data_IF_231028238796
#
_entry.id   IF_231028238796
#
_cell.length_a   1.000
_cell.length_b   1.000
_cell.length_c   1.000
_cell.angle_alpha   90.00
_cell.angle_beta   90.00
_cell.angle_gamma   90.00
#
_symmetry.space_group_name_H-M   'P 1'
#
loop_
_entity.id
_entity.type
_entity.pdbx_description
1 polymer ?
#
# COMPACT_ATOMS: atom_id res chain seq x y z
N UNK A 1 -29.78 -10.98 4.48
CA UNK A 1 -29.33 -9.74 4.17
C UNK A 1 -28.38 -9.32 3.97
N UNK A 2 -27.39 -9.27 2.88
CA UNK A 2 -26.12 -8.68 2.61
C UNK A 2 -26.08 -7.22 2.75
N UNK A 3 -24.65 -7.41 3.05
CA UNK A 3 -24.30 -5.53 3.05
C UNK A 3 -24.22 -5.49 1.15
N UNK A 4 -24.95 -4.13 1.05
CA UNK A 4 -24.52 -3.60 -0.32
C UNK A 4 -23.67 -2.92 -0.82
N UNK A 5 -22.28 -3.64 -0.76
CA UNK A 5 -21.23 -2.86 -0.92
C UNK A 5 -21.07 -2.66 -3.11
N UNK A 6 -20.96 -1.14 -2.90
CA UNK A 6 -20.51 -0.60 -3.97
C UNK A 6 -19.51 -1.00 -5.03
N UNK A 7 -19.12 -1.55 -5.74
CA UNK A 7 -17.88 -2.45 -6.01
C UNK A 7 -16.96 -1.89 -7.38
N UNK A 8 -16.04 -1.48 -7.77
CA UNK A 8 -14.77 -2.95 -6.96
C UNK A 8 -14.49 -2.41 -5.84
N UNK A 9 -14.31 -3.74 -4.65
CA UNK A 9 -14.27 -3.22 -3.41
C UNK A 9 -12.36 -3.98 -2.89
N UNK A 10 -11.90 -3.11 -2.82
CA UNK A 10 -10.35 -3.45 -2.61
C UNK A 10 -10.12 -3.56 -0.96
N UNK A 11 -9.04 -4.71 -0.35
CA UNK A 11 -8.31 -4.62 0.75
C UNK A 11 -7.21 -5.37 0.88
N UNK A 12 -6.08 -4.66 1.63
CA UNK A 12 -4.60 -5.73 1.58
C UNK A 12 -4.63 -7.17 1.91
N UNK A 13 -3.98 -7.41 1.63
CA UNK A 13 -4.24 -9.14 1.97
C UNK A 13 -3.84 -9.51 3.11
N UNK A 14 -2.97 -8.38 3.86
CA UNK A 14 -3.13 -8.68 5.75
C UNK A 14 -4.44 -8.03 6.56
N UNK A 15 -5.12 -7.92 5.63
CA UNK A 15 -6.99 -7.39 5.98
C UNK A 15 -7.77 -8.56 5.67
N UNK A 16 -7.17 -9.66 4.94
CA UNK A 16 -7.95 -10.75 4.41
C UNK A 16 -9.35 -11.82 5.49
N UNK A 17 -9.42 -11.20 6.59
CA UNK A 17 -9.86 -11.54 7.72
C UNK A 17 -10.98 -10.66 8.44
N UNK A 18 -10.77 -9.55 7.91
CA UNK A 18 -11.47 -7.96 8.88
C UNK A 18 -12.78 -7.70 8.07
N UNK A 19 -13.81 -7.49 8.39
CA UNK A 19 -14.82 -6.97 8.28
C UNK A 19 -14.87 -5.84 7.67
N UNK A 20 -14.91 -5.92 6.60
CA UNK A 20 -15.32 -4.25 5.80
C UNK A 20 -16.74 -3.54 6.14
N UNK A 21 -15.93 -2.15 6.24
CA UNK A 21 -17.17 -1.29 5.57
C UNK A 21 -16.64 -0.24 5.18
N UNK A 22 -17.60 0.39 3.94
CA UNK A 22 -17.42 0.67 3.28
C UNK A 22 -17.78 2.95 4.08
N UNK A 23 -16.59 3.58 4.18
CA UNK A 23 -16.94 4.67 4.54
C UNK A 23 -17.14 6.00 4.04
N UNK A 24 -16.22 5.45 3.26
CA UNK A 24 -15.97 6.39 1.66
C UNK A 24 -16.12 5.56 0.27
N UNK A 25 -16.67 6.27 -0.98
CA UNK A 25 -16.21 5.44 -1.84
C UNK A 25 -15.40 5.98 -3.06
N UNK A 26 -14.87 5.40 -3.75
CA UNK A 26 -13.75 5.34 -4.39
C UNK A 26 -12.43 5.98 -3.62
N UNK A 27 -11.81 6.37 -4.87
CA UNK A 27 -10.29 7.32 -4.14
C UNK A 27 -10.23 9.07 -3.70
N UNK A 28 -9.74 9.92 -3.04
CA UNK A 28 -10.29 11.40 -2.86
C UNK A 28 -9.00 11.79 -4.15
N UNK A 29 -8.11 11.41 -4.45
CA UNK A 29 -7.16 11.77 -5.05
C UNK A 29 -7.06 10.95 -7.04
N UNK A 30 -7.29 10.11 -6.93
CA UNK A 30 -7.61 9.18 -8.58
C UNK A 30 -7.03 9.70 -9.22
N UNK A 31 -5.48 10.25 -9.25
CA UNK A 31 -5.04 10.45 -10.55
C UNK A 31 -3.14 9.66 -10.58
N UNK A 32 -3.44 8.90 -9.41
CA UNK A 32 -2.43 8.21 -9.88
C UNK A 32 -1.98 7.12 -11.44
N UNK A 33 -0.89 7.56 -12.13
CA UNK A 33 -1.49 6.92 -13.51
C UNK A 33 -1.00 5.68 -13.74
N UNK A 34 -0.50 4.74 -12.12
CA UNK A 34 0.13 3.91 -12.38
C UNK A 34 -1.02 2.29 -11.47
N UNK A 35 -2.49 3.35 -11.04
CA UNK A 35 -3.55 2.57 -10.38
C UNK A 35 -4.62 2.79 -10.75
N UNK A 36 -5.29 1.49 -11.10
CA UNK A 36 -6.89 0.97 -11.54
C UNK A 36 -7.48 0.93 -10.46
N UNK A 37 -7.81 0.66 -9.05
CA UNK A 37 -8.15 0.26 -8.41
C UNK A 37 -9.92 0.90 -8.30
N UNK A 38 -9.52 2.53 -8.12
CA UNK A 38 -10.83 3.11 -8.20
C UNK A 38 -11.20 3.81 -9.05
N UNK A 39 -10.53 3.56 -10.51
CA UNK A 39 -11.11 4.49 -11.55
C UNK A 39 -12.35 4.51 -12.33
N UNK A 40 -13.39 3.81 -12.12
CA UNK A 40 -15.01 3.29 -12.42
C UNK A 40 -15.24 4.20 -11.14
N UNK A 41 -15.01 5.09 -10.00
CA UNK A 41 -15.70 5.45 -9.23
C UNK A 41 -15.32 7.08 -8.87
N UNK A 42 -16.61 7.34 -8.41
CA UNK A 42 -16.35 8.73 -7.80
C UNK A 42 -16.32 9.14 -6.55
N UNK A 43 -15.30 9.63 -5.87
CA UNK A 43 -15.38 9.91 -4.58
C UNK A 43 -16.54 10.11 -4.02
N UNK A 44 -16.69 9.57 -2.70
CA UNK A 44 -17.76 10.23 -2.12
C UNK A 44 -17.94 9.80 -0.40
N UNK A 45 -18.32 10.77 0.73
CA UNK A 45 -18.52 10.40 1.67
C UNK A 45 -20.01 9.41 2.12
N UNK A 46 -19.81 8.11 2.78
CA UNK A 46 -21.26 8.02 2.72
C UNK A 46 -21.73 8.60 4.14
N UNK A 47 -23.07 8.48 3.80
CA UNK A 47 -24.34 8.76 4.64
C UNK A 47 -24.36 8.50 6.17
N UNK A 48 -23.87 8.84 7.30
CA UNK A 48 -23.80 8.25 8.36
C UNK A 48 -24.97 7.14 8.88
N UNK A 49 -26.11 7.67 9.02
CA UNK A 49 -27.18 6.44 8.89
C UNK A 49 -27.07 5.32 7.95
N UNK A 50 -26.52 5.58 7.11
CA UNK A 50 -26.24 3.88 6.17
C UNK A 50 -25.22 2.96 6.79
N UNK A 51 -23.71 3.79 7.36
CA UNK A 51 -22.73 2.86 7.75
C UNK A 51 -23.33 2.99 8.81
N UNK A 52 -23.71 3.42 10.00
CA UNK A 52 -24.81 3.09 11.55
C UNK A 52 -25.47 2.42 11.14
N UNK A 53 -26.39 2.00 9.98
CA UNK A 53 -27.27 0.43 10.07
C UNK A 53 -26.40 -0.74 9.35
N UNK A 54 -25.51 -0.30 8.91
CA UNK A 54 -24.84 -1.67 8.10
C UNK A 54 -24.07 -1.95 9.87
N UNK A 55 -23.31 -1.38 10.33
CA UNK A 55 -22.77 -1.85 11.49
C UNK A 55 -23.76 -2.49 12.71
N UNK A 56 -24.79 -1.87 12.63
CA UNK A 56 -26.18 -2.03 13.72
C UNK A 56 -26.44 -3.99 13.35
N UNK A 57 -26.50 -3.66 11.77
CA UNK A 57 -26.86 -5.32 11.34
C UNK A 57 -25.80 -6.52 11.41
N UNK A 58 -24.38 -6.06 11.18
CA UNK A 58 -23.44 -6.79 11.02
C UNK A 58 -22.82 -6.98 12.66
N UNK A 59 -22.75 -5.87 13.59
CA UNK A 59 -23.22 -6.49 15.02
C UNK A 59 -23.76 -7.48 15.20
N UNK A 60 -24.93 -8.08 15.19
CA UNK A 60 -25.78 -8.84 15.29
C UNK A 60 -25.81 -10.35 14.64
N UNK A 61 -24.86 -9.75 13.53
CA UNK A 61 -24.54 -11.45 13.30
C UNK A 61 -23.23 -11.79 13.66
N UNK A 62 -22.09 -11.19 14.03
CA UNK A 62 -20.89 -11.09 14.00
C UNK A 62 -20.49 -10.23 15.43
N UNK A 63 -20.70 -10.75 16.51
CA UNK A 63 -20.60 -9.45 17.92
C UNK A 63 -19.33 -10.39 18.00
N UNK A 64 -18.19 -11.03 17.64
CA UNK A 64 -16.88 -11.38 17.75
C UNK A 64 -15.98 -11.00 17.19
N UNK A 65 -16.57 -10.30 16.22
CA UNK A 65 -15.44 -9.37 15.42
C UNK A 65 -14.09 -8.66 16.00
N UNK A 66 -13.07 -9.03 15.50
CA UNK A 66 -11.78 -8.62 16.37
C UNK A 66 -11.62 -7.26 15.66
N UNK A 67 -11.37 -7.21 13.86
CA UNK A 67 -10.80 -6.64 13.07
C UNK A 67 -11.87 -5.91 12.04
N UNK A 68 -11.55 -4.82 11.22
CA UNK A 68 -12.41 -3.88 10.63
C UNK A 68 -11.08 -3.26 10.10
N UNK A 69 -12.02 -3.40 8.58
CA UNK A 69 -11.43 -2.26 7.47
C UNK A 69 -12.22 -1.60 6.60
N UNK A 70 -11.48 0.18 7.16
CA UNK A 70 -12.48 0.81 6.84
C UNK A 70 -12.45 1.37 4.87
N UNK A 71 -13.45 1.32 4.36
CA UNK A 71 -13.48 1.19 2.89
C UNK A 71 -13.76 2.36 2.28
N UNK A 72 -13.54 2.88 1.47
CA UNK A 72 -12.27 2.56 0.30
C UNK A 72 -11.53 3.19 -0.08
N UNK A 73 -10.88 3.86 -1.00
CA UNK A 73 -9.11 4.12 -1.13
C UNK A 73 -8.75 5.42 -0.02
N UNK A 74 -9.64 6.16 0.65
CA UNK A 74 -9.14 7.23 1.36
C UNK A 74 -10.25 7.70 2.38
N UNK A 75 -10.42 6.29 3.66
CA UNK A 75 -11.15 6.29 4.69
C UNK A 75 -10.80 7.83 5.65
N UNK A 76 -9.18 8.27 5.28
CA UNK A 76 -9.03 9.42 6.46
C UNK A 76 -9.51 10.67 5.62
N UNK A 77 -9.63 10.87 5.09
CA UNK A 77 -10.20 11.91 4.47
C UNK A 77 -11.49 12.35 4.82
N UNK A 78 -12.22 11.71 5.43
CA UNK A 78 -13.66 12.36 6.49
C UNK A 78 -13.27 13.35 7.71
N UNK A 79 -14.02 13.58 7.77
CA UNK A 79 -13.68 15.34 8.55
C UNK A 79 -12.75 14.08 9.95
N UNK A 80 -12.39 14.92 11.24
CA UNK A 80 -12.46 14.24 12.32
C UNK A 80 -13.30 13.55 12.88
N UNK A 81 -14.27 14.65 13.51
CA UNK A 81 -15.71 14.33 13.86
C UNK A 81 -16.40 12.78 13.30
N UNK A 82 -16.64 13.14 12.11
CA UNK A 82 -16.78 11.51 11.70
C UNK A 82 -16.41 10.58 11.36
N UNK A 83 -15.05 10.55 11.41
CA UNK A 83 -14.09 9.22 11.95
C UNK A 83 -14.01 9.03 13.56
N UNK A 84 -13.95 9.64 14.59
CA UNK A 84 -14.17 9.84 15.43
C UNK A 84 -15.76 9.27 15.59
N UNK A 85 -17.02 9.56 15.14
CA UNK A 85 -18.15 8.65 15.17
C UNK A 85 -18.14 7.07 15.14
N UNK A 86 -17.43 7.20 14.11
CA UNK A 86 -17.35 5.75 13.46
C UNK A 86 -16.75 4.80 14.24
N UNK A 87 -15.34 5.37 14.66
CA UNK A 87 -14.70 4.59 15.70
C UNK A 87 -15.15 4.44 17.05
N UNK A 88 -15.69 5.44 17.25
CA UNK A 88 -16.45 5.11 18.65
C UNK A 88 -18.10 3.98 18.59
N UNK A 89 -18.62 4.21 17.62
CA UNK A 89 -19.58 3.35 17.23
C UNK A 89 -19.34 1.95 16.85
N UNK A 90 -18.01 1.57 15.95
CA UNK A 90 -17.70 0.40 16.44
C UNK A 90 -16.77 -0.64 17.11
N UNK A 91 -16.80 0.45 18.45
CA UNK A 91 -15.87 0.05 19.66
C UNK A 91 -17.06 -0.36 20.40
N UNK A 92 -18.27 0.42 20.19
CA UNK A 92 -19.46 -0.04 21.23
C UNK A 92 -19.96 -1.21 20.84
N UNK A 93 -19.92 -1.77 19.48
CA UNK A 93 -21.07 -2.90 18.86
C UNK A 93 -20.09 -3.81 18.75
N UNK A 94 -18.95 -4.11 18.75
CA UNK A 94 -18.21 -5.12 18.64
C UNK A 94 -16.96 -4.67 19.87
N UNK A 95 -17.19 -5.64 21.43
CA UNK A 95 -16.62 -5.77 22.42
C UNK A 95 -15.08 -6.28 22.03
N UNK A 96 -15.34 -7.53 21.56
CA UNK A 96 -13.79 -7.69 21.18
C UNK A 96 -13.11 -7.20 19.76
N UNK A 97 -13.60 -5.51 19.03
CA UNK A 97 -12.80 -5.04 18.51
C UNK A 97 -11.19 -4.70 19.02
N UNK A 98 -10.28 -5.22 18.43
CA UNK A 98 -8.66 -5.26 18.82
C UNK A 98 -8.19 -3.86 17.45
N UNK A 99 -8.38 -4.34 16.41
CA UNK A 99 -8.24 -3.22 15.54
C UNK A 99 -9.47 -2.91 14.39
N UNK A 100 -9.03 -1.44 14.00
CA UNK A 100 -9.26 -0.61 12.83
C UNK A 100 -8.27 -0.49 12.24
N UNK A 101 -8.54 -0.76 10.61
CA UNK A 101 -7.34 -0.54 9.64
C UNK A 101 -7.97 0.63 8.72
N UNK A 102 -7.54 0.98 7.53
CA UNK A 102 -7.92 1.57 6.41
C UNK A 102 -6.81 1.88 5.22
N UNK A 103 -6.94 1.72 4.03
CA UNK A 103 -6.08 2.70 3.28
C UNK A 103 -6.03 4.05 3.74
N UNK A 104 -5.32 5.41 3.40
CA UNK A 104 -5.15 6.26 3.08
C UNK A 104 -3.78 6.58 1.92
N UNK A 105 -4.16 7.91 1.50
CA UNK A 105 -3.46 8.69 0.59
C UNK A 105 -2.29 9.24 1.57
N UNK A 106 -1.36 9.62 -0.01
CA UNK A 106 -0.07 10.02 1.29
C UNK A 106 -0.44 11.52 1.78
N UNK A 107 -1.30 12.56 1.29
CA UNK A 107 -1.78 13.16 1.59
C UNK A 107 -2.24 12.94 3.17
N UNK A 108 -2.86 12.11 3.18
CA UNK A 108 -3.89 11.82 4.90
C UNK A 108 -2.84 10.82 5.14
N UNK A 109 -1.90 9.87 4.94
CA UNK A 109 -0.62 9.15 4.91
C UNK A 109 -0.78 7.69 4.05
N UNK A 110 0.37 7.16 4.24
CA UNK A 110 0.51 6.13 3.35
C UNK A 110 0.14 5.86 2.04
N UNK A 111 1.11 5.07 1.32
CA UNK A 111 1.37 4.70 -0.08
C UNK A 111 2.69 5.04 -0.31
N UNK A 112 3.95 5.33 -0.13
CA UNK A 112 4.95 5.69 -0.48
C UNK A 112 5.48 5.53 -2.11
N UNK A 113 4.92 4.70 -2.23
CA UNK A 113 5.38 3.90 -3.82
C UNK A 113 6.91 4.23 -3.94
N UNK A 114 7.51 5.25 -4.11
CA UNK A 114 8.66 5.42 -4.35
C UNK A 114 9.03 6.49 -3.12
N UNK A 115 10.56 6.76 -3.00
CA UNK A 115 11.12 8.29 -2.16
C UNK A 115 11.62 9.05 -3.16
N UNK A 116 11.32 9.15 -4.71
CA UNK A 116 12.14 9.85 -5.32
C UNK A 116 11.53 11.05 -5.78
N UNK A 117 11.09 12.53 -5.56
CA UNK A 117 10.36 13.19 -5.55
C UNK A 117 10.03 13.63 -7.60
N UNK A 118 11.52 12.77 -8.49
CA UNK A 118 11.00 12.97 -9.77
C UNK A 118 10.21 11.50 -10.41
N UNK A 119 10.24 10.43 -9.73
CA UNK A 119 9.23 9.34 -9.98
C UNK A 119 7.97 9.56 -9.79
N UNK A 120 7.58 9.92 -8.11
CA UNK A 120 6.37 10.67 -7.78
C UNK A 120 5.86 11.61 -8.74
N UNK A 121 6.56 12.10 -8.98
CA UNK A 121 6.27 13.27 -9.93
C UNK A 121 5.50 13.14 -11.60
N UNK A 122 6.42 12.24 -12.18
CA UNK A 122 5.78 11.37 -13.33
C UNK A 122 4.98 10.69 -13.36
N UNK A 123 4.70 9.63 -11.96
CA UNK A 123 3.34 8.40 -11.96
C UNK A 123 1.80 9.75 -11.13
N UNK A 124 2.23 10.92 -11.37
CA UNK A 124 1.38 11.58 -10.50
C UNK A 124 0.61 11.26 -9.07
N UNK A 125 1.87 11.20 -8.20
CA UNK A 125 1.23 10.52 -7.03
C UNK A 125 1.04 12.02 -6.19
N UNK A 126 1.48 13.30 -6.46
CA UNK A 126 0.65 14.26 -5.48
C UNK A 126 1.50 14.10 -4.25
N UNK A 127 2.27 13.65 -3.89
CA UNK A 127 3.31 13.59 -2.79
C UNK A 127 4.75 13.60 -3.25
N UNK A 128 5.65 14.12 -2.06
CA UNK A 128 7.21 14.73 -2.63
C UNK A 128 7.96 13.24 -0.93
N UNK A 129 9.03 12.88 -0.64
CA UNK A 129 9.49 11.94 -0.34
C UNK A 129 9.92 12.81 1.64
N UNK A 130 10.14 13.83 1.44
CA UNK A 130 10.10 15.05 2.63
C UNK A 130 8.39 15.05 2.68
N UNK A 131 6.95 15.20 2.30
CA UNK A 131 5.92 15.35 2.51
C UNK A 131 5.64 13.92 3.12
N UNK A 132 6.11 12.60 2.50
CA UNK A 132 5.56 11.37 3.02
C UNK A 132 6.41 11.00 4.46
N UNK A 133 7.64 11.47 4.77
CA UNK A 133 7.81 11.45 5.95
C UNK A 133 7.44 12.23 6.83
N UNK A 134 6.87 13.63 6.80
CA UNK A 134 6.23 14.28 7.52
C UNK A 134 5.19 13.88 8.19
N UNK A 135 4.59 13.43 6.90
CA UNK A 135 3.06 12.51 7.26
C UNK A 135 3.38 11.67 8.19
N UNK A 136 4.17 10.41 7.86
CA UNK A 136 4.01 8.87 8.54
C UNK A 136 5.14 9.60 9.91
N UNK A 137 5.78 10.59 10.05
CA UNK A 137 6.32 10.60 11.58
C UNK A 137 5.17 11.31 12.25
N UNK A 138 4.43 12.33 11.68
CA UNK A 138 3.14 12.34 12.57
C UNK A 138 2.09 11.41 13.06
N UNK A 139 1.66 10.47 12.39
CA UNK A 139 1.31 9.35 12.84
C UNK A 139 1.60 8.21 13.35
N UNK A 140 2.82 7.96 13.59
CA UNK A 140 3.63 7.23 14.58
C UNK A 140 3.73 7.83 16.04
N UNK A 141 3.74 9.01 15.91
CA UNK A 141 3.74 10.25 17.05
C UNK A 141 2.37 10.25 17.80
N UNK A 142 1.45 9.78 16.94
CA UNK A 142 -0.07 9.51 17.36
C UNK A 142 -0.30 7.89 17.67
N UNK A 143 0.43 7.19 17.76
CA UNK A 143 0.56 5.77 18.07
C UNK A 143 -0.06 5.11 17.04
N UNK A 144 -0.44 5.43 15.80
CA UNK A 144 -0.90 4.65 14.40
C UNK A 144 0.03 3.34 14.19
N UNK A 145 -0.43 2.31 13.95
CA UNK A 145 0.34 1.21 13.26
C UNK A 145 0.53 1.55 11.59
N UNK A 146 2.05 1.65 11.08
CA UNK A 146 2.00 2.36 9.85
C UNK A 146 2.64 0.81 8.97
N UNK A 147 1.68 0.67 7.66
CA UNK A 147 2.36 -0.33 6.80
C UNK A 147 2.14 0.30 5.67
N UNK A 148 3.57 0.31 4.98
CA UNK A 148 3.77 1.01 4.03
C UNK A 148 4.24 0.35 2.71
N UNK A 149 3.52 0.84 1.53
CA UNK A 149 3.67 -0.01 0.12
C UNK A 149 4.67 0.68 -0.68
N UNK A 150 5.65 0.07 -1.55
CA UNK A 150 6.33 0.82 -2.43
C UNK A 150 6.30 -0.24 -3.69
N UNK A 151 6.91 0.77 -4.82
CA UNK A 151 6.62 -0.17 -6.14
C UNK A 151 7.81 -0.33 -6.83
N UNK A 152 8.29 -1.74 -7.16
CA UNK A 152 9.81 -1.94 -7.20
C UNK A 152 9.41 -1.60 -9.34
N UNK A 153 10.97 -1.23 -10.39
CA UNK A 153 10.64 -1.05 -11.26
C UNK A 153 9.82 0.49 -11.66
N UNK A 154 8.86 1.14 -10.36
CA UNK A 154 8.35 2.59 -10.84
C UNK A 154 9.39 3.75 -11.52
N UNK A 155 10.65 3.65 -10.94
CA UNK A 155 11.63 4.61 -11.76
C UNK A 155 11.98 4.21 -13.39
N UNK A 156 11.78 2.76 -13.78
CA UNK A 156 12.19 2.15 -15.01
C UNK A 156 13.77 2.25 -14.98
N UNK A 157 14.14 2.04 -16.06
CA UNK A 157 15.50 1.64 -15.96
C UNK A 157 16.16 2.93 -15.57
N UNK A 158 15.54 4.17 -16.03
CA UNK A 158 16.69 5.44 -16.44
C UNK A 158 16.64 6.29 -14.53
N UNK A 159 15.56 5.75 -14.05
CA UNK A 159 15.87 6.31 -12.41
C UNK A 159 15.87 5.05 -11.53
N UNK A 160 16.45 4.01 -11.99
CA UNK A 160 15.85 2.63 -11.06
C UNK A 160 17.11 3.20 -9.66
N UNK A 161 18.30 3.73 -9.75
CA UNK A 161 19.38 4.26 -8.90
C UNK A 161 18.67 5.14 -7.65
N UNK A 162 18.19 6.20 -8.29
CA UNK A 162 17.74 7.59 -7.55
C UNK A 162 16.67 6.68 -7.02
N UNK A 163 15.59 6.07 -7.46
CA UNK A 163 14.24 5.48 -7.06
C UNK A 163 14.81 4.76 -5.99
N UNK A 164 15.47 3.80 -5.98
CA UNK A 164 15.92 2.80 -4.45
C UNK A 164 16.66 3.10 -3.85
N UNK A 165 17.49 4.18 -4.13
CA UNK A 165 18.06 4.99 -3.09
C UNK A 165 17.30 6.31 -1.99
N UNK A 166 16.59 6.74 -2.79
CA UNK A 166 16.03 7.79 -2.19
C UNK A 166 14.20 7.38 -1.32
N UNK A 167 14.17 5.52 -2.15
CA UNK A 167 13.03 4.79 -1.24
C UNK A 167 13.64 4.55 -0.04
N UNK A 168 14.39 3.81 -0.46
CA UNK A 168 15.15 3.06 0.90
C UNK A 168 15.81 4.46 2.39
N UNK A 169 16.10 5.98 1.89
CA UNK A 169 16.53 6.92 2.43
C UNK A 169 14.93 7.16 3.55
N UNK A 170 14.20 7.07 2.62
CA UNK A 170 12.95 7.17 3.20
C UNK A 170 11.99 6.56 4.11
N UNK A 171 12.48 5.49 3.71
CA UNK A 171 11.71 3.85 4.48
C UNK A 171 12.63 4.38 6.01
N UNK A 172 13.83 4.24 5.92
CA UNK A 172 14.58 4.18 7.28
C UNK A 172 14.72 5.42 7.67
N UNK A 173 14.08 6.58 7.54
CA UNK A 173 14.04 7.66 8.43
C UNK A 173 12.53 7.49 9.16
N UNK A 174 11.33 7.16 7.97
CA UNK A 174 9.83 6.56 8.75
C UNK A 174 9.99 5.72 9.54
N UNK A 175 10.52 4.68 9.27
CA UNK A 175 10.81 3.42 10.13
C UNK A 175 9.47 3.00 10.29
N UNK A 176 8.67 2.04 9.27
CA UNK A 176 7.03 2.10 9.72
C UNK A 176 7.36 0.37 10.12
N UNK A 177 5.83 0.05 10.93
CA UNK A 177 6.36 -1.05 11.03
C UNK A 177 6.03 -2.57 10.26
N UNK A 178 5.66 -2.23 9.16
CA UNK A 178 5.25 -2.93 8.36
C UNK A 178 5.74 -1.99 6.96
N UNK A 179 6.48 -3.15 6.02
CA UNK A 179 6.74 -2.95 4.69
C UNK A 179 6.40 -3.46 3.36
N UNK A 180 5.80 -3.29 2.68
CA UNK A 180 4.69 -4.12 1.48
C UNK A 180 5.80 -3.44 0.28
N UNK A 181 6.65 -4.59 -0.74
CA UNK A 181 6.89 -4.31 -1.60
C UNK A 181 6.07 -4.71 -2.93
N UNK A 182 6.24 -4.16 -4.07
CA UNK A 182 5.29 -5.27 -5.06
C UNK A 182 6.25 -4.64 -6.31
N UNK A 183 5.63 -5.50 -7.59
CA UNK A 183 6.71 -5.40 -8.87
C UNK A 183 5.26 -4.53 -9.47
N UNK A 184 6.34 -3.20 -10.08
CA UNK A 184 5.15 -2.21 -11.02
C UNK A 184 4.24 -3.28 -12.04
N UNK A 185 3.23 -3.29 -11.81
CA UNK A 185 2.23 -3.82 -13.15
C UNK A 185 1.18 -3.36 -13.43
N UNK A 186 1.38 -2.88 -14.95
CA UNK A 186 0.41 -1.88 -15.57
C UNK A 186 -0.78 -2.67 -16.35
N UNK A 187 -2.01 -2.03 -15.91
CA UNK A 187 -3.22 -2.63 -16.66
C UNK A 187 -3.07 -2.38 -17.93
N UNK A 188 -3.58 -2.87 -19.00
CA UNK A 188 -3.43 -2.50 -20.32
C UNK A 188 -3.85 -0.97 -20.27
N UNK A 189 -5.15 -0.91 -19.87
CA UNK A 189 -6.11 0.27 -20.03
C UNK A 189 -5.57 1.43 -19.36
N UNK A 190 -4.20 1.32 -18.70
CA UNK A 190 -3.54 2.41 -17.98
C UNK A 190 -2.13 2.86 -18.59
N UNK A 191 -2.22 1.59 -19.90
CA UNK A 191 -0.78 2.29 -20.87
C UNK A 191 -0.25 3.55 -21.03
N UNK A 192 -1.33 3.74 -21.81
CA UNK A 192 -1.10 5.06 -22.62
C UNK A 192 -1.42 6.52 -21.84
N UNK A 193 -2.08 6.51 -20.52
CA UNK A 193 -1.52 7.28 -19.80
C UNK A 193 -0.93 7.26 -18.81
N UNK A 194 -0.30 6.28 -18.39
CA UNK A 194 0.80 6.34 -17.83
C UNK A 194 2.24 6.63 -18.56
N UNK A 195 2.24 6.09 -19.73
CA UNK A 195 3.23 6.73 -20.41
C UNK A 195 3.08 8.43 -21.06
N UNK A 196 1.84 8.60 -21.19
CA UNK A 196 1.67 10.27 -21.31
C UNK A 196 1.87 11.23 -20.27
N UNK A 197 1.76 10.57 -18.88
CA UNK A 197 2.24 11.37 -17.82
C UNK A 197 3.67 10.90 -17.23
N UNK A 198 3.81 9.91 -17.74
CA UNK A 198 5.46 9.77 -17.28
C UNK A 198 6.30 11.14 -18.16
N UNK A 199 5.56 11.18 -19.46
CA UNK A 199 6.35 12.55 -20.36
C UNK A 199 7.79 12.34 -20.81
N UNK A 200 8.42 10.92 -20.78
CA UNK A 200 9.24 10.71 -21.82
C UNK A 200 9.18 9.01 -21.66
N UNK A 201 10.42 8.68 -22.51
CA UNK A 201 10.44 7.12 -22.84
C UNK A 201 10.62 5.87 -21.39
N UNK A 202 9.59 5.35 -21.60
CA UNK A 202 9.40 4.13 -20.01
C UNK A 202 9.89 3.09 -20.53
N UNK A 203 11.20 2.32 -19.88
CA UNK A 203 11.77 1.05 -20.02
C UNK A 203 11.60 0.72 -19.14
N UNK A 204 10.14 -1.00 -18.85
CA UNK A 204 10.07 -1.86 -17.89
C UNK A 204 11.53 -2.32 -17.36
N UNK A 205 11.44 -2.64 -16.17
CA UNK A 205 12.51 -3.76 -15.81
C UNK A 205 12.49 -5.11 -16.14
N UNK A 206 13.39 -5.62 -16.46
CA UNK A 206 12.90 -7.20 -16.28
C UNK A 206 12.59 -7.91 -14.45
N UNK A 207 13.01 -9.07 -14.82
CA UNK A 207 12.89 -10.13 -13.82
C UNK A 207 14.27 -10.35 -12.93
N UNK A 208 15.17 -9.47 -13.17
CA UNK A 208 16.36 -10.18 -12.89
C UNK A 208 17.01 -8.69 -12.06
N UNK A 209 16.50 -7.57 -12.97
CA UNK A 209 16.45 -5.53 -12.79
C UNK A 209 15.25 -5.49 -11.37
N UNK A 210 14.67 -6.17 -11.61
CA UNK A 210 13.69 -6.15 -10.05
C UNK A 210 14.36 -6.66 -9.29
N UNK A 211 14.98 -7.89 -9.33
CA UNK A 211 15.70 -8.68 -8.40
C UNK A 211 16.62 -7.74 -7.71
N UNK A 212 17.69 -6.70 -8.54
CA UNK A 212 18.36 -6.30 -7.83
C UNK A 212 18.19 -4.86 -7.76
N UNK A 213 16.64 -4.47 -8.10
CA UNK A 213 16.44 -3.00 -7.03
C UNK A 213 16.06 -3.61 -5.83
N UNK A 214 15.57 -4.98 -5.55
CA UNK A 214 14.93 -5.60 -4.52
C UNK A 214 16.08 -5.74 -3.54
N UNK A 215 17.46 -6.35 -4.08
CA UNK A 215 18.28 -6.11 -2.86
C UNK A 215 19.10 -4.85 -2.49
N UNK A 216 18.94 -3.81 -3.64
CA UNK A 216 19.74 -2.66 -3.07
C UNK A 216 18.87 -2.23 -2.15
N UNK A 217 17.66 -1.91 -2.21
CA UNK A 217 16.79 -1.77 -1.33
C UNK A 217 16.90 -2.19 0.22
N UNK A 218 17.09 -3.48 0.31
CA UNK A 218 17.32 -3.91 1.25
C UNK A 218 18.45 -4.01 2.04
N UNK A 219 19.92 -3.78 0.98
CA UNK A 219 20.77 -3.40 1.54
C UNK A 219 20.96 -2.11 2.09
N UNK A 220 20.41 -0.94 1.55
CA UNK A 220 20.28 0.31 1.73
C UNK A 220 19.06 1.00 2.77
N UNK A 221 18.24 0.00 3.13
CA UNK A 221 17.35 0.30 4.36
C UNK A 221 17.79 -0.17 5.44
N UNK A 222 17.92 0.83 6.07
CA UNK A 222 18.46 0.70 7.44
C UNK A 222 17.90 1.37 8.90
N UNK A 223 16.51 0.88 9.00
CA UNK A 223 15.37 1.37 10.29
C UNK A 223 15.66 1.29 11.51
N UNK A 224 15.93 2.28 11.89
CA UNK A 224 16.29 2.37 14.07
C UNK A 224 15.57 1.42 14.51
N UNK A 225 14.55 0.88 14.21
CA UNK A 225 12.88 -0.44 14.77
C UNK A 225 13.01 -1.29 13.65
N UNK A 226 12.76 -2.69 14.55
CA UNK A 226 12.34 -3.60 13.61
C UNK A 226 10.91 -3.64 12.57
N UNK A 227 11.65 -3.50 11.30
CA UNK A 227 10.54 -3.29 10.28
C UNK A 227 9.99 -4.81 9.92
N UNK A 228 8.67 -5.16 9.77
CA UNK A 228 8.55 -6.55 8.99
C UNK A 228 8.27 -5.96 7.56
N UNK A 229 9.35 -6.78 6.78
CA UNK A 229 8.97 -6.87 5.18
C UNK A 229 8.54 -7.68 4.63
N UNK A 230 7.52 -7.31 3.24
CA UNK A 230 7.31 -8.40 2.87
C UNK A 230 7.58 -8.03 1.16
N UNK A 231 7.93 -8.65 0.39
CA UNK A 231 7.75 -8.67 -0.96
C UNK A 231 6.72 -10.01 -1.51
N UNK A 232 6.13 -10.78 -1.45
CA UNK A 232 5.10 -11.58 -1.56
C UNK A 232 3.92 -11.27 -1.98
N UNK A 233 3.85 -10.27 -2.67
CA UNK A 233 2.46 -10.16 -3.23
C UNK A 233 2.50 -10.72 -4.83
N UNK A 234 0.99 -11.25 -5.43
CA UNK A 234 0.86 -11.87 -6.28
C UNK A 234 2.09 -11.24 -7.99
N UNK A 235 2.06 -10.34 -7.81
CA UNK A 235 3.20 -9.24 -8.78
C UNK A 235 4.45 -9.25 -8.65
N UNK A 236 5.00 -9.84 -7.61
CA UNK A 236 6.28 -10.19 -7.08
C UNK A 236 6.68 -11.68 -8.12
N UNK A 237 8.15 -11.58 -8.57
CA UNK A 237 9.34 -12.41 -9.01
C UNK A 237 9.20 -13.62 -8.48
N UNK A 238 9.75 -13.52 -6.78
CA UNK A 238 9.44 -14.08 -5.84
C UNK A 238 9.08 -13.91 -4.50
N UNK A 239 9.18 -14.82 -3.63
CA UNK A 239 8.28 -14.53 -2.17
C UNK A 239 9.59 -14.45 -1.44
N UNK A 240 9.74 -12.77 -0.84
CA UNK A 240 11.11 -12.27 -0.40
C UNK A 240 10.15 -11.71 1.24
N UNK A 241 10.83 -12.75 2.47
CA UNK A 241 10.27 -11.85 3.60
C UNK A 241 11.06 -11.86 4.60
N UNK A 242 10.64 -10.74 5.61
CA UNK A 242 11.57 -11.20 6.90
C UNK A 242 11.34 -9.66 8.08
N UNK A 243 12.41 -9.58 8.88
CA UNK A 243 11.93 -8.42 9.57
C UNK A 243 13.61 -7.85 9.76
N UNK A 244 13.59 -6.76 9.06
CA UNK A 244 14.75 -5.82 8.99
C UNK A 244 15.18 -4.92 10.30
N UNK A 245 16.65 -5.03 10.92
CA UNK A 245 17.64 -5.38 10.50
C UNK A 245 17.82 -6.24 10.26
N UNK A 246 17.11 -7.63 11.16
CA UNK A 246 17.64 -8.73 11.50
C UNK A 246 18.15 -10.19 10.47
N UNK A 247 16.99 -9.77 9.59
CA UNK A 247 16.63 -11.00 8.68
C UNK A 247 17.58 -10.33 7.22
N UNK A 248 18.10 -8.91 7.59
CA UNK A 248 19.12 -8.91 6.37
C UNK A 248 19.94 -9.56 5.17
N UNK A 249 20.65 -10.47 6.28
CA UNK A 249 21.85 -11.13 5.55
C UNK A 249 20.94 -12.29 4.79
N UNK A 250 19.96 -12.96 5.25
CA UNK A 250 19.27 -14.01 5.20
C UNK A 250 18.65 -13.91 3.63
N UNK A 251 18.12 -12.64 3.42
CA UNK A 251 17.39 -11.81 2.55
C UNK A 251 18.26 -11.85 1.08
N UNK A 252 19.35 -11.64 1.54
CA UNK A 252 20.34 -10.65 0.29
C UNK A 252 20.69 -12.44 0.21
N UNK A 253 20.89 -13.64 1.06
CA UNK A 253 21.78 -14.12 0.53
C UNK A 253 20.44 -14.99 -0.02
N UNK A 254 19.22 -15.34 0.04
CA UNK A 254 18.11 -15.63 -0.55
C UNK A 254 18.36 -14.86 -2.21
N UNK A 255 18.29 -14.05 -2.66
CA UNK A 255 18.35 -13.06 -3.10
C UNK A 255 19.35 -13.59 -4.42
N UNK A 256 20.31 -13.87 -3.79
CA UNK A 256 21.94 -14.10 -4.74
C UNK A 256 21.33 -15.18 -5.31
N UNK A 257 21.19 -16.02 -4.56
CA UNK A 257 20.79 -17.73 -5.05
C UNK A 257 19.42 -17.45 -6.06
N UNK A 258 18.62 -16.61 -6.06
CA UNK A 258 17.52 -16.54 -7.27
C UNK A 258 17.82 -15.93 -8.30
N UNK A 259 19.11 -15.39 -8.15
CA UNK A 259 19.92 -14.73 -9.59
C UNK A 259 21.20 -15.66 -10.21
N UNK A 260 20.92 -16.62 -9.43
CA UNK A 260 21.88 -17.77 -10.15
C UNK A 260 20.89 -19.12 -10.85
N UNK A 261 19.56 -18.78 -10.28
CA UNK A 261 18.40 -19.64 -10.20
C UNK A 261 17.21 -18.91 -10.95
N UNK A 262 17.17 -18.26 -12.01
CA UNK A 262 16.26 -17.93 -12.92
C UNK A 262 14.85 -18.59 -12.79
N UNK A 263 14.89 -20.28 -12.72
CA UNK A 263 14.01 -21.36 -13.38
C UNK A 263 12.96 -21.16 -12.26
N UNK A 264 13.71 -20.69 -11.04
CA UNK A 264 12.79 -20.57 -9.39
C UNK A 264 11.99 -19.32 -9.50
N UNK A 265 11.79 -18.20 -10.57
CA UNK A 265 11.00 -17.37 -10.74
C UNK A 265 10.01 -17.38 -10.89
N UNK A 266 8.88 -16.99 -10.46
CA UNK A 266 7.39 -17.13 -10.57
C UNK A 266 7.26 -16.31 -12.33
N UNK A 267 6.96 -17.59 -13.14
CA UNK A 267 6.50 -17.04 -14.66
C UNK A 267 5.47 -16.02 -14.65
N UNK A 268 5.72 -15.06 -15.81
CA UNK A 268 4.29 -13.79 -15.91
C UNK A 268 3.19 -14.10 -16.09
N UNK A 269 3.03 -15.19 -16.18
CA UNK A 269 1.04 -15.77 -16.71
C UNK A 269 1.04 -16.07 -15.37
N UNK A 270 1.55 -16.21 -14.05
CA UNK A 270 1.35 -16.97 -12.86
C UNK A 270 1.19 -15.49 -11.93
N UNK A 271 1.64 -14.36 -12.43
CA UNK A 271 1.66 -12.79 -11.71
C UNK A 271 0.51 -12.55 -11.59
N UNK A 272 -0.97 -12.48 -10.73
CA UNK A 272 -1.83 -11.70 -11.09
C UNK A 272 -2.34 -10.62 -10.06
N UNK A 273 -3.02 -9.38 -10.28
CA UNK A 273 -3.97 -9.12 -9.45
C UNK A 273 -5.10 -8.72 -8.59
#
# INVERSE_FOLDING_TARGET
MELAYDYPLYRPPSEANSMIFQVTLGCSFNKCSFCDMYRTKEYAERQWEEVKAEIDMMSKFYPDTQRVFLADGDALNLSKDQLVQVLQYLYQKFPRLERVSCYAMPKNLLGIESGNDTVLRKVTKGATGKSIVQACSRAKKRGYVLSCMIILGLGGRKYTEEHIADTAKVLSEVAPDYVGALTLHLDPSRHDEFMTKYAEPFEFLDDMEVLDELERLIQNFDPKTPVVFRANHASNVYSVKGTLPDDRDRMLALIKDLKKHPEMLKPKFLRGF
#
